data_IF_749063135318
#
_entry.id   IF_749063135318
#
_cell.length_a   1.000
_cell.length_b   1.000
_cell.length_c   1.000
_cell.angle_alpha   90.00
_cell.angle_beta   90.00
_cell.angle_gamma   90.00
#
_symmetry.space_group_name_H-M   'P 1'
#
loop_
_entity.id
_entity.type
_entity.pdbx_description
1 polymer ?
#
# COMPACT_ATOMS: atom_id res chain seq x y z
N UNK A 1 51.72 23.51 -45.97
CA UNK A 1 50.95 22.99 -46.63
C UNK A 1 49.96 22.51 -45.97
N UNK A 2 48.65 22.90 -46.14
CA UNK A 2 47.40 22.66 -45.40
C UNK A 2 46.52 21.50 -46.14
N UNK A 3 46.28 20.93 -45.23
CA UNK A 3 44.83 19.31 -45.67
C UNK A 3 44.24 19.54 -44.62
N UNK A 4 42.93 20.03 -45.15
CA UNK A 4 41.10 20.27 -44.23
C UNK A 4 41.05 18.96 -44.90
N UNK A 5 40.76 17.95 -43.72
CA UNK A 5 39.86 17.11 -44.05
C UNK A 5 38.51 16.89 -43.26
N UNK A 6 37.39 17.01 -43.53
CA UNK A 6 35.73 17.18 -43.22
C UNK A 6 35.14 15.83 -42.79
N UNK A 7 34.74 15.92 -42.16
CA UNK A 7 34.28 14.50 -41.47
C UNK A 7 32.55 14.95 -40.88
N UNK A 8 31.79 14.42 -41.76
CA UNK A 8 29.98 15.13 -41.02
C UNK A 8 29.96 13.63 -40.03
N UNK A 9 29.33 14.60 -39.18
CA UNK A 9 28.82 13.51 -38.20
C UNK A 9 27.37 13.77 -38.45
N UNK A 10 26.99 11.86 -38.32
CA UNK A 10 25.76 11.37 -38.81
C UNK A 10 25.53 10.73 -36.78
N UNK A 11 24.08 11.45 -36.39
CA UNK A 11 24.34 11.38 -35.02
C UNK A 11 23.35 9.64 -34.89
N UNK A 12 24.36 8.50 -34.04
CA UNK A 12 23.47 7.96 -33.44
C UNK A 12 23.67 8.41 -31.86
N UNK A 13 22.76 8.24 -31.27
CA UNK A 13 22.44 8.48 -29.71
C UNK A 13 23.38 7.40 -28.88
N UNK A 14 24.20 7.35 -28.33
CA UNK A 14 24.73 6.26 -27.27
C UNK A 14 24.49 6.84 -26.25
N UNK A 15 23.28 6.40 -25.01
CA UNK A 15 23.49 6.09 -23.79
C UNK A 15 24.82 6.21 -22.98
N UNK A 16 25.16 6.94 -22.78
CA UNK A 16 26.50 6.68 -21.53
C UNK A 16 25.57 6.24 -20.28
N UNK A 17 26.04 5.28 -20.03
CA UNK A 17 26.10 4.17 -18.80
C UNK A 17 27.81 4.67 -18.18
N UNK A 18 27.63 5.45 -17.40
CA UNK A 18 28.57 5.74 -16.56
C UNK A 18 28.91 4.43 -15.11
N UNK A 19 29.72 3.86 -15.65
CA UNK A 19 29.63 2.50 -14.59
C UNK A 19 30.93 3.30 -13.78
N UNK A 20 30.65 3.71 -12.55
CA UNK A 20 31.16 4.28 -11.21
C UNK A 20 31.99 3.12 -10.12
N UNK A 21 32.77 2.24 -10.52
CA UNK A 21 33.22 1.71 -9.57
C UNK A 21 34.58 2.14 -8.84
N UNK A 22 34.15 2.65 -7.33
CA UNK A 22 34.97 3.06 -6.82
C UNK A 22 35.32 1.97 -5.47
N UNK A 23 36.47 1.01 -5.68
CA UNK A 23 37.03 -0.07 -4.82
C UNK A 23 37.89 0.15 -3.50
N UNK A 24 37.55 1.18 -2.29
CA UNK A 24 38.40 1.25 -1.42
C UNK A 24 38.77 0.13 -0.29
N UNK A 25 39.37 -0.51 -0.20
CA UNK A 25 39.36 -2.11 0.68
C UNK A 25 39.76 -1.02 2.23
N UNK A 26 38.87 -1.68 3.27
CA UNK A 26 38.89 -1.93 4.61
C UNK A 26 38.50 -3.27 4.75
N UNK A 27 39.17 -4.13 5.54
CA UNK A 27 38.51 -5.58 6.03
C UNK A 27 37.59 -5.01 7.60
N UNK A 28 36.38 -5.29 6.98
CA UNK A 28 35.30 -5.15 7.67
C UNK A 28 33.97 -5.87 6.90
N UNK A 29 32.73 -6.53 6.94
CA UNK A 29 32.08 -7.24 6.21
C UNK A 29 31.37 -5.55 5.68
N UNK A 30 31.73 -5.75 4.62
CA UNK A 30 30.92 -4.52 3.33
C UNK A 30 30.04 -4.92 3.20
N UNK A 31 28.85 -3.98 3.31
CA UNK A 31 27.71 -4.44 2.21
C UNK A 31 28.50 -3.91 0.89
N UNK A 32 28.04 -4.97 0.38
CA UNK A 32 27.93 -4.58 -1.79
C UNK A 32 26.79 -3.48 -2.04
N UNK A 33 27.22 -3.17 -2.73
CA UNK A 33 26.40 -1.87 -3.72
C UNK A 33 26.09 -2.20 -4.98
N UNK A 34 25.07 -2.78 -5.97
CA UNK A 34 25.02 -2.83 -7.37
C UNK A 34 23.73 -0.73 -7.74
N UNK A 35 24.48 -0.24 -8.08
CA UNK A 35 23.40 0.53 -8.53
C UNK A 35 23.11 1.07 -10.34
N UNK A 36 21.83 1.68 -10.39
CA UNK A 36 21.52 2.06 -11.79
C UNK A 36 20.60 2.90 -12.16
N UNK A 37 20.42 4.09 -13.14
CA UNK A 37 19.77 5.19 -13.11
C UNK A 37 19.68 5.23 -14.65
N UNK A 38 18.17 5.15 -14.92
CA UNK A 38 17.45 5.82 -15.92
C UNK A 38 16.55 7.12 -15.98
N UNK A 39 17.05 7.94 -17.38
CA UNK A 39 16.76 9.05 -17.65
C UNK A 39 14.81 9.18 -18.20
N UNK A 40 14.03 9.84 -17.43
CA UNK A 40 12.57 9.30 -17.88
C UNK A 40 12.25 11.05 -18.62
N UNK A 41 11.88 10.41 -19.88
CA UNK A 41 10.87 11.89 -20.76
C UNK A 41 9.30 12.50 -20.32
N UNK A 42 8.63 11.35 -20.01
CA UNK A 42 7.21 11.58 -19.80
C UNK A 42 6.61 10.76 -18.15
N UNK A 43 5.83 10.43 -17.99
CA UNK A 43 5.89 9.49 -16.81
C UNK A 43 6.24 7.99 -16.79
N UNK A 44 7.00 8.73 -15.71
CA UNK A 44 7.73 6.96 -15.33
C UNK A 44 6.48 6.12 -14.99
N UNK A 45 7.02 4.77 -15.41
CA UNK A 45 6.71 3.63 -14.85
C UNK A 45 7.57 3.09 -14.10
N UNK A 46 7.39 2.64 -12.71
CA UNK A 46 8.52 1.49 -11.93
C UNK A 46 8.02 0.69 -11.37
N UNK A 47 8.44 -0.23 -11.94
CA UNK A 47 8.50 -1.84 -11.48
C UNK A 47 9.59 -2.26 -10.86
N UNK A 48 9.32 -3.08 -8.96
CA UNK A 48 10.32 -3.76 -8.92
C UNK A 48 9.37 -5.11 -8.17
N UNK A 49 10.52 -6.11 -8.67
CA UNK A 49 10.41 -7.76 -8.68
C UNK A 49 11.33 -8.02 -7.62
N UNK A 50 11.01 -8.77 -6.62
CA UNK A 50 12.05 -9.92 -5.98
C UNK A 50 11.73 -10.52 -5.16
N UNK A 51 12.21 -11.77 -4.54
CA UNK A 51 11.78 -12.84 -4.27
C UNK A 51 12.00 -12.96 -2.67
N UNK A 52 12.82 -11.87 -2.02
CA UNK A 52 13.21 -11.36 -0.82
C UNK A 52 14.24 -10.16 -0.59
N UNK A 53 14.11 -9.33 0.19
CA UNK A 53 14.13 -7.93 0.62
C UNK A 53 13.32 -6.76 0.80
N UNK A 54 14.12 -5.59 1.56
CA UNK A 54 13.05 -4.94 1.40
C UNK A 54 13.13 -4.05 0.56
N UNK A 55 11.66 -3.38 0.35
CA UNK A 55 12.17 -2.20 -0.95
C UNK A 55 11.82 -0.84 -0.48
N UNK A 56 12.23 0.35 -0.32
CA UNK A 56 12.13 1.40 0.17
C UNK A 56 11.96 2.71 -1.25
N UNK A 57 11.11 3.37 -0.83
CA UNK A 57 10.40 4.09 -2.58
C UNK A 57 10.96 5.45 -2.05
N UNK A 58 12.09 6.45 -2.18
CA UNK A 58 11.59 7.75 -2.01
C UNK A 58 11.26 8.40 -3.52
N UNK A 59 10.92 9.60 -3.47
CA UNK A 59 10.19 10.40 -4.79
C UNK A 59 11.04 12.06 -4.50
N UNK A 60 10.72 12.60 -5.74
CA UNK A 60 11.49 13.62 -5.89
C UNK A 60 11.13 14.30 -7.13
N UNK A 61 11.73 15.65 -7.67
CA UNK A 61 11.68 16.37 -8.61
C UNK A 61 12.14 15.81 -10.05
N UNK A 62 13.27 14.83 -9.69
CA UNK A 62 14.03 14.71 -11.00
C UNK A 62 13.57 13.76 -11.68
N UNK A 63 13.72 13.93 -12.98
CA UNK A 63 13.46 13.03 -13.89
C UNK A 63 14.41 11.77 -14.49
N UNK A 64 14.83 11.17 -13.25
CA UNK A 64 15.38 10.32 -13.37
C UNK A 64 14.72 9.00 -12.04
N UNK A 65 14.90 7.59 -12.65
CA UNK A 65 14.90 6.44 -11.79
C UNK A 65 16.46 5.66 -11.29
N UNK A 66 16.48 5.93 -10.30
CA UNK A 66 17.61 5.25 -9.40
C UNK A 66 17.40 4.25 -8.92
N UNK A 67 17.66 2.95 -9.30
CA UNK A 67 17.79 1.70 -8.12
C UNK A 67 19.18 1.76 -7.82
N UNK A 68 18.84 1.36 -6.58
CA UNK A 68 19.91 0.83 -5.49
C UNK A 68 19.65 -0.40 -4.72
N UNK A 69 20.46 -1.15 -5.21
CA UNK A 69 20.45 -2.55 -3.93
C UNK A 69 21.70 -2.84 -3.65
N UNK A 70 21.58 -2.97 -2.21
CA UNK A 70 22.54 -3.04 -0.81
C UNK A 70 22.36 -4.58 -0.62
N UNK A 71 23.23 -4.96 -0.45
CA UNK A 71 23.44 -6.55 -0.34
C UNK A 71 24.84 -6.95 0.58
N UNK A 72 24.87 -7.72 1.91
CA UNK A 72 25.64 -8.24 2.48
C UNK A 72 25.27 -9.69 2.73
N UNK A 73 26.42 -10.37 2.30
CA UNK A 73 26.72 -11.93 2.02
C UNK A 73 26.02 -12.66 1.22
N UNK A 74 26.17 -11.94 -0.17
CA UNK A 74 25.14 -12.45 -1.31
C UNK A 74 26.42 -12.44 -2.30
N UNK A 75 26.73 -13.25 -3.52
CA UNK A 75 27.60 -13.06 -4.76
C UNK A 75 26.53 -12.94 -5.87
N UNK A 76 27.22 -11.38 -6.52
CA UNK A 76 26.37 -11.48 -7.52
C UNK A 76 26.61 -12.07 -8.44
N UNK A 77 25.52 -12.41 -9.17
CA UNK A 77 25.60 -13.62 -10.46
C UNK A 77 25.96 -14.66 -10.51
N UNK A 78 25.86 -15.25 -8.84
CA UNK A 78 26.22 -16.31 -7.97
C UNK A 78 24.66 -16.65 -7.20
N UNK A 79 24.66 -16.22 -6.10
CA UNK A 79 23.04 -16.43 -5.69
C UNK A 79 22.51 -14.88 -5.64
N UNK A 80 23.08 -13.80 -5.76
CA UNK A 80 21.74 -12.90 -5.96
C UNK A 80 22.38 -12.57 -7.47
N UNK A 81 21.03 -12.61 -8.30
CA UNK A 81 21.00 -11.75 -9.67
C UNK A 81 20.18 -10.35 -9.41
N UNK A 82 20.64 -9.37 -10.35
CA UNK A 82 20.21 -8.36 -10.52
C UNK A 82 20.03 -8.22 -11.98
N UNK A 83 18.58 -7.69 -12.92
CA UNK A 83 18.58 -7.61 -14.05
C UNK A 83 17.74 -6.39 -13.88
N UNK A 84 18.41 -5.30 -14.67
CA UNK A 84 17.37 -4.01 -15.02
C UNK A 84 16.94 -3.96 -16.75
N UNK A 85 16.13 -2.96 -16.69
CA UNK A 85 15.47 -2.79 -18.42
C UNK A 85 14.52 -1.22 -18.31
N UNK A 86 15.13 -0.78 -19.07
CA UNK A 86 13.85 0.63 -19.48
C UNK A 86 13.44 0.23 -20.77
N UNK A 87 12.40 0.58 -21.33
CA UNK A 87 11.34 0.85 -22.60
C UNK A 87 10.47 2.19 -22.29
N UNK A 88 11.16 3.18 -22.87
CA UNK A 88 10.37 4.25 -22.79
C UNK A 88 10.54 4.55 -21.58
N UNK A 89 9.20 4.89 -20.72
CA UNK A 89 9.48 5.49 -19.86
C UNK A 89 9.36 4.62 -18.48
N UNK A 90 9.10 3.25 -18.90
CA UNK A 90 8.58 2.13 -18.32
C UNK A 90 10.03 1.40 -17.93
N UNK A 91 10.42 1.40 -16.38
CA UNK A 91 11.71 1.14 -16.01
C UNK A 91 11.47 0.21 -14.90
N UNK A 92 11.95 -1.14 -15.28
CA UNK A 92 12.02 -2.39 -14.12
C UNK A 92 13.27 -2.88 -13.57
N UNK A 93 13.04 -3.12 -12.29
CA UNK A 93 14.51 -3.77 -11.70
C UNK A 93 13.67 -5.42 -11.22
N UNK A 94 14.58 -6.54 -11.07
CA UNK A 94 14.53 -7.69 -10.79
C UNK A 94 15.69 -7.54 -10.34
N UNK A 95 15.63 -8.06 -8.99
CA UNK A 95 16.47 -8.72 -7.80
C UNK A 95 15.99 -10.08 -7.53
N UNK A 96 16.86 -10.66 -7.56
CA UNK A 96 16.31 -12.33 -7.12
C UNK A 96 17.68 -13.20 -6.35
N UNK A 97 17.27 -13.82 -5.13
CA UNK A 97 18.28 -14.58 -4.59
C UNK A 97 17.89 -16.14 -4.80
N UNK A 98 18.37 -16.44 -5.17
CA UNK A 98 19.11 -18.30 -5.45
C UNK A 98 20.18 -19.03 -4.71
N UNK A 99 19.51 -19.81 -4.04
CA UNK A 99 20.04 -20.56 -2.99
C UNK A 99 19.47 -21.48 -2.47
N UNK A 100 20.00 -22.82 -1.96
CA UNK A 100 19.43 -23.71 -0.82
C UNK A 100 19.53 -22.62 0.31
N UNK A 101 18.77 -22.50 1.35
CA UNK A 101 19.14 -22.16 2.80
C UNK A 101 20.01 -23.42 2.89
N UNK A 102 21.32 -23.52 3.40
CA UNK A 102 21.67 -24.39 4.18
C UNK A 102 21.63 -23.81 5.65
N UNK A 103 20.92 -24.60 6.50
CA UNK A 103 20.74 -24.67 8.36
C UNK A 103 22.68 -23.75 8.53
N UNK A 104 22.10 -22.22 8.42
CA UNK A 104 23.56 -21.59 9.10
C UNK A 104 22.59 -21.29 10.15
N UNK A 105 23.12 -21.99 11.87
CA UNK A 105 22.91 -21.38 12.91
C UNK A 105 23.78 -20.11 13.28
N UNK A 106 22.95 -19.10 13.43
CA UNK A 106 23.57 -17.98 13.92
C UNK A 106 23.91 -16.80 13.77
N UNK A 107 23.63 -16.98 12.23
CA UNK A 107 24.06 -15.34 11.38
C UNK A 107 22.23 -15.12 10.67
N UNK A 108 21.45 -14.93 11.03
CA UNK A 108 20.63 -14.15 10.09
C UNK A 108 20.67 -13.16 9.28
N UNK A 109 20.88 -13.62 7.59
CA UNK A 109 20.47 -13.32 6.62
C UNK A 109 19.44 -12.21 6.56
N UNK A 110 19.76 -10.83 6.28
CA UNK A 110 18.85 -9.99 5.76
C UNK A 110 18.70 -9.97 4.03
N UNK A 111 17.61 -10.28 3.66
CA UNK A 111 17.92 -10.54 2.39
C UNK A 111 18.07 -8.82 1.24
N UNK A 112 18.57 -8.34 0.58
CA UNK A 112 19.14 -7.43 -0.19
C UNK A 112 18.31 -6.19 0.52
N UNK A 113 17.97 -5.06 0.56
CA UNK A 113 17.95 -3.84 0.11
C UNK A 113 17.75 -3.02 -1.07
N UNK A 114 16.21 -2.98 -1.60
CA UNK A 114 15.91 -2.21 -2.86
C UNK A 114 15.45 -0.82 -2.38
N UNK A 115 16.89 -0.03 -2.39
CA UNK A 115 16.46 1.69 -2.70
C UNK A 115 16.15 2.15 -4.18
N UNK A 116 14.90 2.78 -4.25
CA UNK A 116 14.27 3.16 -5.45
C UNK A 116 14.24 4.88 -5.31
N UNK A 117 14.79 5.95 -5.98
CA UNK A 117 14.34 7.02 -6.19
C UNK A 117 14.03 7.49 -7.58
N UNK A 118 12.55 8.13 -7.68
CA UNK A 118 12.03 8.16 -9.18
C UNK A 118 10.71 9.53 -8.85
N UNK A 119 10.71 9.90 -9.65
CA UNK A 119 9.65 11.19 -9.64
C UNK A 119 8.59 11.03 -8.94
N UNK A 120 7.81 12.13 -8.50
CA UNK A 120 6.59 12.50 -7.72
C UNK A 120 5.69 11.63 -8.57
N UNK A 121 5.79 12.19 -9.86
CA UNK A 121 4.59 12.02 -11.19
C UNK A 121 4.86 10.47 -11.70
N UNK A 122 4.56 9.23 -10.65
CA UNK A 122 4.41 8.14 -11.65
C UNK A 122 3.93 7.03 -10.89
N UNK A 123 3.65 5.85 -12.00
CA UNK A 123 3.12 4.78 -11.41
C UNK A 123 3.80 3.86 -11.02
N UNK A 124 3.93 3.60 -9.89
CA UNK A 124 5.01 2.77 -9.01
C UNK A 124 4.07 0.89 -8.67
N UNK A 125 4.49 -0.13 -9.43
CA UNK A 125 4.67 -1.22 -9.59
C UNK A 125 5.45 -2.12 -8.09
N UNK A 126 5.05 -2.90 -6.85
CA UNK A 126 5.89 -3.84 -6.49
C UNK A 126 5.63 -4.98 -5.97
N UNK A 127 6.45 -5.96 -6.56
CA UNK A 127 6.23 -7.49 -6.54
C UNK A 127 7.14 -8.14 -5.40
N UNK A 128 6.89 -8.04 -4.20
CA UNK A 128 7.90 -8.58 -3.31
C UNK A 128 7.78 -10.20 -2.31
N UNK A 129 8.73 -11.40 -2.29
CA UNK A 129 7.94 -12.08 -1.20
C UNK A 129 7.68 -11.38 0.33
N UNK A 130 8.70 -11.60 0.97
CA UNK A 130 8.50 -11.56 1.91
C UNK A 130 9.23 -9.98 2.74
N UNK A 131 9.33 -9.33 1.40
CA UNK A 131 10.08 -8.10 2.36
C UNK A 131 9.28 -7.46 2.43
N UNK A 132 9.69 -6.15 3.21
CA UNK A 132 8.63 -5.11 4.02
C UNK A 132 8.84 -3.43 3.09
N UNK A 133 7.91 -3.19 2.02
CA UNK A 133 7.78 -1.91 1.72
C UNK A 133 7.63 -0.70 2.34
N UNK A 134 8.18 0.50 2.09
CA UNK A 134 7.90 1.56 2.42
C UNK A 134 8.07 2.52 1.55
N UNK A 135 6.63 3.39 0.83
CA UNK A 135 6.55 4.38 -0.07
C UNK A 135 6.27 5.84 0.58
N UNK A 136 7.71 6.53 0.02
CA UNK A 136 6.90 8.16 0.09
C UNK A 136 6.10 8.66 -0.74
N UNK A 137 5.58 10.27 -0.29
CA UNK A 137 4.70 10.88 -1.26
C UNK A 137 4.33 10.84 -2.39
N UNK A 138 3.84 10.32 -3.33
CA UNK A 138 3.38 10.18 -5.11
C UNK A 138 2.61 10.40 -5.26
N UNK A 139 2.29 11.01 -6.77
CA UNK A 139 0.90 11.15 -7.56
C UNK A 139 1.03 10.06 -8.32
N UNK A 140 -0.09 9.03 -8.47
CA UNK A 140 -0.27 8.35 -9.72
C UNK A 140 -0.89 6.74 -8.74
N UNK A 141 -0.71 6.02 -9.53
CA UNK A 141 -1.14 4.71 -9.35
C UNK A 141 -0.13 3.94 -8.30
N UNK A 142 -0.44 3.50 -7.44
CA UNK A 142 0.42 2.55 -6.27
C UNK A 142 -0.01 1.11 -6.45
N UNK A 143 0.61 -0.25 -7.08
CA UNK A 143 0.70 -1.50 -6.69
C UNK A 143 1.50 -2.30 -6.20
N UNK A 144 1.08 -2.67 -5.00
CA UNK A 144 2.12 -3.67 -4.03
C UNK A 144 1.23 -4.91 -3.67
N UNK A 145 2.16 -6.15 -4.46
CA UNK A 145 2.05 -7.26 -3.75
C UNK A 145 3.26 -7.62 -2.96
N UNK A 146 3.24 -8.44 -1.71
CA UNK A 146 3.86 -8.95 -1.05
C UNK A 146 3.50 -10.25 0.08
N UNK A 147 4.11 -11.18 0.04
CA UNK A 147 3.80 -12.36 0.70
C UNK A 147 3.92 -11.73 2.12
N UNK A 148 4.57 -11.96 2.80
CA UNK A 148 4.52 -11.72 4.48
C UNK A 148 4.93 -10.41 4.68
N UNK A 149 5.56 -9.44 4.04
CA UNK A 149 6.11 -8.17 3.99
C UNK A 149 5.21 -7.17 4.86
N UNK A 150 5.25 -6.81 5.63
CA UNK A 150 4.45 -5.21 5.89
C UNK A 150 5.04 -4.25 4.85
N UNK A 151 3.73 -3.42 5.11
CA UNK A 151 3.64 -2.49 3.68
C UNK A 151 3.34 -1.11 4.43
N UNK A 152 3.82 -0.23 3.91
CA UNK A 152 3.84 1.30 4.55
C UNK A 152 3.71 2.09 3.55
N UNK A 153 2.73 2.60 3.08
CA UNK A 153 2.87 4.00 2.25
C UNK A 153 1.93 5.35 2.50
N UNK A 154 2.62 6.22 2.04
CA UNK A 154 2.70 7.38 2.59
C UNK A 154 1.91 8.52 1.40
N UNK A 155 1.40 9.44 1.90
CA UNK A 155 0.61 9.95 0.62
C UNK A 155 0.59 10.33 -0.82
N UNK A 156 -0.22 9.30 -0.93
CA UNK A 156 -0.92 8.88 -2.57
C UNK A 156 -1.99 9.57 -3.43
N UNK A 157 -1.85 10.28 -4.33
CA UNK A 157 -2.43 11.04 -5.01
C UNK A 157 -2.80 10.18 -6.36
N UNK A 158 -3.82 9.51 -6.09
CA UNK A 158 -3.79 8.37 -6.98
C UNK A 158 -5.02 6.82 -6.67
N UNK A 159 -4.74 6.14 -7.44
CA UNK A 159 -5.32 4.87 -6.95
C UNK A 159 -4.44 4.06 -5.77
N UNK A 160 -4.52 3.09 -4.88
CA UNK A 160 -3.92 2.38 -4.07
C UNK A 160 -4.21 1.18 -4.10
N UNK A 161 -3.51 0.08 -4.23
CA UNK A 161 -3.94 -1.65 -4.71
C UNK A 161 -2.87 -1.90 -3.92
N UNK A 162 -3.07 -2.26 -2.66
CA UNK A 162 -2.28 -3.20 -1.89
C UNK A 162 -2.80 -4.78 -1.60
N UNK A 163 -2.13 -5.89 -1.63
CA UNK A 163 -2.31 -7.36 -1.05
C UNK A 163 -1.14 -7.66 -0.07
N UNK A 164 -1.31 -8.29 0.80
CA UNK A 164 -0.26 -9.13 1.29
C UNK A 164 -0.75 -10.53 2.06
N UNK A 165 0.06 -11.55 2.12
CA UNK A 165 -0.34 -12.28 2.79
C UNK A 165 -0.75 -12.37 4.36
N UNK A 166 0.34 -11.94 5.01
CA UNK A 166 0.32 -12.04 6.90
C UNK A 166 0.49 -10.93 7.06
N UNK A 167 1.28 -9.79 6.32
CA UNK A 167 1.81 -8.64 6.60
C UNK A 167 0.94 -7.43 7.52
N UNK A 168 0.94 -6.51 8.03
CA UNK A 168 0.18 -5.81 8.37
C UNK A 168 0.16 -4.52 7.42
N UNK A 169 -0.70 -3.57 6.97
CA UNK A 169 -0.52 -2.64 6.24
C UNK A 169 -1.39 -1.49 6.79
N UNK A 170 -0.09 -0.17 6.54
CA UNK A 170 -0.09 1.10 7.38
C UNK A 170 -0.39 2.17 5.99
N UNK A 171 -0.95 2.67 6.16
CA UNK A 171 -1.70 3.66 4.72
C UNK A 171 -1.99 4.87 5.62
N UNK A 172 -0.99 6.07 5.51
CA UNK A 172 -1.07 7.01 5.57
C UNK A 172 -1.36 8.48 4.99
N UNK A 173 -2.32 9.51 4.44
CA UNK A 173 -2.96 9.72 3.16
C UNK A 173 -2.93 9.12 1.92
N UNK A 174 -4.34 8.75 1.70
CA UNK A 174 -4.34 8.64 0.17
C UNK A 174 -5.66 9.14 -0.14
N UNK A 175 -5.47 9.61 -1.83
CA UNK A 175 -6.78 10.03 -2.26
C UNK A 175 -7.54 9.08 -3.67
N UNK A 176 -8.33 8.81 -3.74
CA UNK A 176 -9.36 8.04 -4.54
C UNK A 176 -9.79 6.75 -4.22
N UNK A 177 -9.21 5.62 -5.32
CA UNK A 177 -9.91 4.09 -5.10
C UNK A 177 -8.75 3.58 -4.25
N UNK A 178 -9.01 3.17 -3.13
CA UNK A 178 -8.18 2.46 -1.95
C UNK A 178 -8.38 1.12 -1.65
N UNK A 179 -8.01 0.30 -2.10
CA UNK A 179 -7.83 -1.58 -1.83
C UNK A 179 -6.87 -1.88 -1.01
N UNK A 180 -7.32 -2.71 0.04
CA UNK A 180 -6.18 -2.71 1.07
C UNK A 180 -7.19 -4.27 1.43
N UNK A 181 -5.72 -5.50 0.90
CA UNK A 181 -5.87 -6.49 1.36
C UNK A 181 -4.70 -7.56 2.23
N UNK A 182 -5.22 -8.28 3.39
CA UNK A 182 -4.07 -8.72 4.05
C UNK A 182 -4.89 -10.39 4.65
N UNK A 183 -4.39 -11.05 4.16
CA UNK A 183 -4.70 -12.78 5.09
C UNK A 183 -4.99 -12.18 6.54
N UNK A 184 -3.91 -12.05 7.37
CA UNK A 184 -4.28 -12.20 9.02
C UNK A 184 -3.71 -11.03 9.76
N UNK A 185 -3.03 -9.90 8.75
CA UNK A 185 -2.49 -8.59 9.47
C UNK A 185 -3.56 -7.55 9.60
N UNK A 186 -2.96 -6.51 10.39
CA UNK A 186 -3.82 -5.67 10.69
C UNK A 186 -3.94 -4.73 9.83
N UNK A 187 -4.56 -3.84 9.70
CA UNK A 187 -5.11 -2.44 8.44
C UNK A 187 -5.20 -1.37 9.17
N UNK A 188 -4.29 -0.52 9.14
CA UNK A 188 -4.39 0.83 9.79
C UNK A 188 -4.40 1.94 8.11
N UNK A 189 -5.41 2.32 8.31
CA UNK A 189 -5.45 3.17 7.48
C UNK A 189 -6.15 5.37 7.65
N UNK A 190 -5.22 6.14 7.61
CA UNK A 190 -5.95 7.22 8.25
C UNK A 190 -5.32 8.46 7.17
N UNK A 191 -6.20 9.34 7.49
CA UNK A 191 -6.48 10.23 6.45
C UNK A 191 -6.58 10.26 4.88
N UNK A 192 -7.98 9.33 5.11
CA UNK A 192 -8.31 8.89 3.45
C UNK A 192 -9.10 9.66 2.77
N UNK A 193 -9.27 9.91 1.67
CA UNK A 193 -10.44 10.94 1.10
C UNK A 193 -10.95 9.89 -0.67
N UNK A 194 -12.14 9.31 -0.49
CA UNK A 194 -12.09 8.64 -1.37
C UNK A 194 -13.48 7.65 -1.21
N UNK A 195 -12.59 6.49 -2.29
CA UNK A 195 -13.42 5.14 -1.57
C UNK A 195 -12.41 3.94 -1.32
N UNK A 196 -12.91 3.33 -0.17
CA UNK A 196 -12.41 2.11 0.46
C UNK A 196 -12.89 0.80 0.55
N UNK A 197 -11.94 -0.10 0.19
CA UNK A 197 -12.25 -1.42 0.35
C UNK A 197 -11.28 -2.10 0.94
N UNK A 198 -11.47 -2.31 2.15
CA UNK A 198 -10.68 -2.83 3.06
C UNK A 198 -11.06 -4.76 4.02
N UNK A 199 -10.07 -5.31 3.71
CA UNK A 199 -10.35 -6.86 3.69
C UNK A 199 -9.10 -7.32 3.96
N UNK A 200 -9.69 -8.34 5.53
CA UNK A 200 -8.43 -9.25 6.24
C UNK A 200 -9.37 -10.25 6.58
N UNK A 201 -8.42 -11.56 7.14
CA UNK A 201 -9.16 -12.57 7.34
C UNK A 201 -9.28 -12.24 8.79
N UNK A 202 -8.25 -12.30 9.85
CA UNK A 202 -8.19 -12.29 11.12
C UNK A 202 -7.97 -10.74 11.41
N UNK A 203 -7.63 -10.01 11.15
CA UNK A 203 -7.10 -8.66 11.56
C UNK A 203 -7.60 -7.89 11.80
N UNK A 204 -7.42 -6.92 12.71
CA UNK A 204 -7.77 -5.99 13.15
C UNK A 204 -7.76 -4.44 12.16
N UNK A 205 -9.23 -4.02 11.38
CA UNK A 205 -9.20 -2.87 10.97
C UNK A 205 -9.35 -1.64 11.16
N UNK A 206 -8.50 -0.39 10.70
CA UNK A 206 -8.94 0.58 11.28
C UNK A 206 -9.16 1.69 10.37
N UNK A 207 -9.92 2.57 10.18
CA UNK A 207 -10.54 3.47 8.83
C UNK A 207 -10.39 4.78 9.45
N UNK A 208 -9.78 5.44 8.66
CA UNK A 208 -10.40 7.45 9.37
C UNK A 208 -9.94 8.51 8.15
N UNK A 209 -10.86 8.88 7.74
CA UNK A 209 -10.98 9.72 6.67
C UNK A 209 -12.41 10.46 6.28
N UNK A 210 -12.39 10.92 4.72
CA UNK A 210 -13.38 11.49 4.36
C UNK A 210 -13.63 10.35 3.21
N UNK A 211 -14.83 9.44 3.57
CA UNK A 211 -14.91 8.52 2.33
C UNK A 211 -16.53 8.95 1.64
N UNK A 212 -16.30 8.42 0.48
CA UNK A 212 -17.75 8.38 -0.63
C UNK A 212 -18.05 7.03 -0.59
N UNK A 213 -17.21 5.72 -0.34
CA UNK A 213 -17.84 4.42 -0.24
C UNK A 213 -16.92 3.72 0.80
N UNK A 214 -17.33 2.80 1.39
CA UNK A 214 -16.64 2.35 2.50
C UNK A 214 -17.24 0.43 2.38
N UNK A 215 -16.46 -0.28 2.02
CA UNK A 215 -16.68 -1.86 2.23
C UNK A 215 -15.14 -2.46 2.94
N UNK A 216 -15.79 -3.44 4.39
CA UNK A 216 -14.60 -3.39 5.38
C UNK A 216 -15.51 -4.65 5.68
N UNK A 217 -14.47 -5.57 5.40
CA UNK A 217 -14.73 -6.92 5.71
C UNK A 217 -13.44 -7.32 6.92
N UNK A 218 -13.63 -8.19 7.61
CA UNK A 218 -13.03 -9.16 8.76
C UNK A 218 -13.42 -10.60 9.04
N UNK A 219 -12.36 -11.78 9.24
CA UNK A 219 -13.36 -13.13 10.23
C UNK A 219 -13.46 -12.29 11.46
N UNK A 220 -12.19 -12.05 12.16
CA UNK A 220 -12.52 -12.46 13.99
C UNK A 220 -11.29 -11.06 14.15
N UNK A 221 -11.66 -10.30 13.54
CA UNK A 221 -10.97 -8.86 14.24
C UNK A 221 -12.10 -8.11 14.40
N UNK A 222 -11.97 -6.90 14.83
CA UNK A 222 -12.44 -5.73 15.15
C UNK A 222 -12.07 -4.53 14.28
N UNK A 223 -13.25 -3.92 14.00
CA UNK A 223 -13.25 -2.63 13.02
C UNK A 223 -13.54 -1.68 13.55
N UNK A 224 -12.56 -0.79 13.75
CA UNK A 224 -12.78 1.02 13.92
C UNK A 224 -12.92 2.12 12.63
N UNK A 225 -14.21 2.00 12.27
CA UNK A 225 -13.90 3.17 11.45
C UNK A 225 -14.70 4.92 11.66
N UNK A 226 -13.51 5.78 11.76
CA UNK A 226 -14.38 7.29 11.77
C UNK A 226 -14.25 7.68 10.57
N UNK A 227 -15.70 8.04 10.26
CA UNK A 227 -15.26 9.11 9.17
C UNK A 227 -15.58 10.77 9.02
N UNK A 228 -15.19 11.09 8.76
CA UNK A 228 -14.91 12.74 8.36
C UNK A 228 -16.34 13.34 8.17
N UNK A 229 -16.44 14.87 8.49
CA UNK A 229 -17.55 15.43 7.62
C UNK A 229 -16.73 15.46 6.27
N UNK A 230 -18.09 15.96 5.51
CA UNK A 230 -18.18 16.08 3.91
C UNK A 230 -17.73 14.87 3.25
N UNK A 231 -17.86 13.53 3.78
CA UNK A 231 -18.31 12.31 3.36
C UNK A 231 -19.71 12.26 2.91
N UNK A 232 -20.23 10.71 1.89
CA UNK A 232 -20.86 10.58 1.35
C UNK A 232 -20.94 9.54 1.09
N UNK A 233 -22.67 8.91 1.74
CA UNK A 233 -22.68 7.86 0.58
C UNK A 233 -23.02 7.68 -0.78
N UNK A 234 -22.11 7.62 -1.87
CA UNK A 234 -22.13 7.69 -3.33
C UNK A 234 -22.83 6.28 -3.53
N UNK A 235 -22.51 5.09 -2.94
CA UNK A 235 -23.78 3.69 -3.11
C UNK A 235 -23.54 2.95 -1.29
N UNK A 236 -24.03 2.08 -1.16
CA UNK A 236 -24.33 1.31 -0.34
C UNK A 236 -23.03 1.16 0.36
N UNK A 237 -22.70 1.43 1.74
CA UNK A 237 -21.74 1.10 2.92
C UNK A 237 -22.34 -0.40 3.58
N UNK A 238 -20.56 -0.73 3.14
CA UNK A 238 -20.92 -2.41 4.01
C UNK A 238 -19.95 -2.66 4.70
N UNK A 239 -20.35 -2.88 6.61
CA UNK A 239 -18.79 -3.24 7.51
C UNK A 239 -19.43 -4.81 7.70
N UNK A 240 -18.96 -5.75 7.80
CA UNK A 240 -18.87 -6.87 8.17
C UNK A 240 -17.52 -7.51 9.36
N UNK A 241 -17.81 -7.92 9.99
CA UNK A 241 -17.05 -8.90 11.05
C UNK A 241 -17.78 -10.07 11.39
N UNK A 242 -17.01 -11.44 11.66
CA UNK A 242 -17.43 -12.76 11.89
C UNK A 242 -17.51 -12.69 13.38
N UNK A 243 -16.81 -12.50 14.15
CA UNK A 243 -16.41 -12.32 15.90
C UNK A 243 -16.46 -10.98 16.34
N UNK A 244 -15.64 -10.22 15.37
CA UNK A 244 -15.20 -8.93 16.28
C UNK A 244 -16.43 -7.85 16.45
N UNK A 245 -16.14 -7.25 17.53
CA UNK A 245 -17.10 -5.65 17.17
C UNK A 245 -16.74 -4.86 16.39
N UNK A 246 -18.34 -3.94 16.12
CA UNK A 246 -17.60 -2.35 14.98
C UNK A 246 -17.87 -1.18 16.21
N UNK A 247 -17.12 -0.65 15.68
CA UNK A 247 -16.87 0.89 16.28
C UNK A 247 -16.95 1.95 14.95
N UNK A 248 -17.95 2.72 15.36
CA UNK A 248 -18.45 3.27 14.00
C UNK A 248 -18.53 5.02 14.20
N UNK A 249 -17.84 5.57 14.03
CA UNK A 249 -18.06 6.99 14.51
C UNK A 249 -18.47 7.90 13.14
N UNK A 250 -19.63 8.34 13.12
CA UNK A 250 -20.15 9.17 11.94
C UNK A 250 -20.35 10.44 11.94
N UNK A 251 -20.20 11.79 11.13
CA UNK A 251 -20.48 13.02 10.95
C UNK A 251 -21.99 12.89 11.44
N UNK A 252 -22.52 14.03 12.08
CA UNK A 252 -23.73 14.60 12.54
C UNK A 252 -24.64 14.81 11.32
N UNK A 253 -24.17 14.91 10.04
CA UNK A 253 -25.30 15.56 9.19
C UNK A 253 -25.42 14.39 7.84
N UNK A 254 -24.84 13.21 8.08
CA UNK A 254 -24.52 12.00 7.23
C UNK A 254 -25.66 11.64 7.08
N UNK A 255 -26.44 11.48 5.96
CA UNK A 255 -27.76 10.49 5.82
C UNK A 255 -27.54 9.18 5.05
N UNK A 256 -28.56 8.71 6.05
CA UNK A 256 -28.15 6.90 5.76
C UNK A 256 -29.40 6.38 6.24
N UNK A 257 -29.78 4.86 5.57
CA UNK A 257 -30.74 4.23 5.96
C UNK A 257 -29.64 3.07 6.32
N UNK A 258 -29.68 3.11 7.89
CA UNK A 258 -29.41 2.02 8.41
C UNK A 258 -30.09 0.52 9.06
N UNK A 259 -28.90 -0.38 8.51
CA UNK A 259 -29.16 -1.81 8.55
C UNK A 259 -28.15 -2.54 9.44
N UNK A 260 -28.55 -2.38 10.51
CA UNK A 260 -27.46 -2.80 11.74
C UNK A 260 -27.72 -4.53 12.55
N UNK A 261 -27.04 -5.47 12.68
CA UNK A 261 -27.43 -6.61 13.13
C UNK A 261 -26.35 -7.38 13.54
N UNK A 262 -26.51 -7.50 15.15
CA UNK A 262 -25.41 -8.75 15.73
C UNK A 262 -26.05 -10.56 15.95
N UNK A 263 -25.47 -11.37 15.92
CA UNK A 263 -26.50 -12.59 16.12
C UNK A 263 -26.14 -12.80 17.83
N UNK A 264 -25.15 -12.50 18.76
CA UNK A 264 -24.96 -12.80 20.13
C UNK A 264 -23.87 -11.86 20.03
N UNK A 265 -25.29 -10.14 20.87
CA UNK A 265 -23.99 -8.95 20.90
C UNK A 265 -25.34 -7.87 20.83
N UNK A 266 -24.59 -6.61 21.30
CA UNK A 266 -25.92 -5.52 21.25
C UNK A 266 -25.56 -4.63 20.77
N UNK A 267 -25.97 -3.62 20.39
CA UNK A 267 -26.30 -2.48 19.55
C UNK A 267 -26.32 -1.34 20.37
N UNK A 268 -25.43 -0.23 20.20
CA UNK A 268 -25.20 0.97 20.82
C UNK A 268 -25.26 1.78 19.99
N UNK A 269 -26.65 2.75 20.09
CA UNK A 269 -26.77 4.02 19.42
C UNK A 269 -26.54 5.56 20.12
N UNK A 270 -25.02 5.98 19.81
CA UNK A 270 -24.75 7.26 20.23
C UNK A 270 -25.06 8.38 19.64
N UNK A 271 -26.16 8.34 17.98
CA UNK A 271 -26.71 8.86 17.64
C UNK A 271 -28.03 8.70 17.24
N UNK A 272 -28.73 10.25 16.64
CA UNK A 272 -30.01 9.85 16.75
C UNK A 272 -30.57 9.11 15.14
N UNK A 273 -31.40 8.00 15.68
CA UNK A 273 -32.02 7.25 14.59
C UNK A 273 -33.31 7.20 14.73
N UNK A 274 -34.41 7.56 13.51
CA UNK A 274 -35.65 7.18 13.67
C UNK A 274 -35.36 5.57 13.22
N UNK A 275 -36.14 4.99 14.21
CA UNK A 275 -36.30 3.28 13.71
C UNK A 275 -37.65 2.76 13.29
N UNK A 276 -37.54 1.99 11.91
CA UNK A 276 -38.74 2.16 11.55
C UNK A 276 -39.21 0.55 11.53
N UNK A 277 -40.39 0.06 12.46
CA UNK A 277 -40.54 -1.23 12.74
C UNK A 277 -40.26 -1.64 14.19
N UNK A 278 -39.31 -3.18 14.26
CA UNK A 278 -39.37 -3.53 15.18
C UNK A 278 -37.77 -2.78 15.80
N UNK A 279 -37.64 -2.66 17.12
CA UNK A 279 -36.17 -2.43 17.64
C UNK A 279 -36.03 -4.01 18.49
N UNK A 280 -35.01 -3.88 18.24
CA UNK A 280 -34.40 -5.23 19.15
C UNK A 280 -33.00 -4.99 19.65
N UNK A 281 -32.63 -4.79 20.75
CA UNK A 281 -30.77 -4.87 21.44
C UNK A 281 -29.93 -5.56 19.97
N UNK A 282 -30.50 -6.45 19.54
CA UNK A 282 -29.95 -7.05 18.20
C UNK A 282 -29.84 -6.39 16.67
N UNK A 283 -30.98 -6.13 16.47
CA UNK A 283 -31.43 -5.70 14.84
C UNK A 283 -31.85 -4.30 15.07
N UNK A 284 -31.33 -3.33 14.04
CA UNK A 284 -32.16 -1.76 13.81
C UNK A 284 -32.18 -2.03 12.77
N UNK A 285 -33.08 -1.79 12.29
CA UNK A 285 -33.28 -0.75 11.11
C UNK A 285 -34.09 0.64 11.47
N UNK A 286 -33.75 1.74 10.41
CA UNK A 286 -33.89 2.92 11.09
C UNK A 286 -33.14 3.86 9.73
N UNK A 287 -33.21 5.07 10.61
CA UNK A 287 -32.89 6.08 9.58
C UNK A 287 -32.27 7.38 9.72
N UNK A 288 -31.47 7.78 9.34
CA UNK A 288 -30.38 9.16 9.92
C UNK A 288 -30.82 10.20 9.44
N UNK A 289 -30.91 11.34 9.97
CA UNK A 289 -31.25 12.54 8.98
C UNK A 289 -32.17 12.45 7.68
N UNK A 290 -33.15 11.85 8.21
CA UNK A 290 -34.44 11.50 6.55
C UNK A 290 -33.91 10.50 5.93
N UNK A 291 -32.63 9.63 6.16
CA UNK A 291 -31.97 8.64 5.11
C UNK A 291 -31.84 8.90 3.96
N UNK A 292 -31.18 8.07 3.08
CA UNK A 292 -30.37 7.79 2.01
C UNK A 292 -29.67 6.75 1.73
N UNK A 293 -28.67 6.26 1.23
CA UNK A 293 -28.61 5.17 1.04
C UNK A 293 -27.97 4.16 1.64
N UNK A 294 -27.99 3.04 1.65
CA UNK A 294 -27.88 2.33 3.06
C UNK A 294 -26.36 2.02 3.26
N UNK A 295 -26.48 1.76 4.92
CA UNK A 295 -25.42 1.93 5.20
C UNK A 295 -25.89 0.34 6.20
N UNK A 296 -25.35 -0.86 5.95
CA UNK A 296 -25.28 -2.05 6.21
C UNK A 296 -23.83 -2.55 7.19
N UNK A 297 -24.26 -3.01 8.61
CA UNK A 297 -23.28 -3.13 9.61
C UNK A 297 -23.96 -5.05 10.17
N UNK A 298 -22.92 -6.07 10.08
CA UNK A 298 -22.93 -6.92 10.32
C UNK A 298 -22.03 -7.37 11.36
N UNK A 299 -22.42 -7.98 12.53
CA UNK A 299 -21.09 -8.86 13.31
C UNK A 299 -21.87 -10.06 13.61
N UNK A 300 -20.63 -11.08 13.75
CA UNK A 300 -21.55 -12.53 14.45
C UNK A 300 -21.40 -12.27 15.91
N UNK A 301 -20.60 -12.35 16.82
CA UNK A 301 -20.90 -12.55 18.06
C UNK A 301 -20.50 -11.03 18.96
N UNK A 302 -19.87 -10.03 18.05
CA UNK A 302 -19.45 -8.90 18.69
C UNK A 302 -20.60 -7.58 18.95
N UNK A 303 -20.10 -6.97 19.50
CA UNK A 303 -21.09 -5.77 19.55
C UNK A 303 -21.05 -4.30 18.78
N UNK A 304 -22.17 -4.02 18.48
CA UNK A 304 -22.09 -2.51 17.61
C UNK A 304 -22.18 -1.21 18.21
N UNK A 305 -21.35 -0.59 17.62
CA UNK A 305 -21.28 1.36 18.86
C UNK A 305 -21.15 1.89 17.69
N UNK A 306 -22.68 2.95 17.33
CA UNK A 306 -22.37 3.80 16.55
C UNK A 306 -22.51 5.11 17.38
N UNK A 307 -21.56 5.65 16.85
CA UNK A 307 -21.58 7.50 17.74
C UNK A 307 -21.48 8.49 16.71
N UNK A 308 -21.54 9.77 17.04
CA UNK A 308 -21.07 10.59 16.68
C UNK A 308 -19.78 11.03 16.78
N UNK A 309 -19.47 11.76 15.52
CA UNK A 309 -18.31 13.00 16.02
C UNK A 309 -18.36 14.38 16.22
N UNK A 310 -17.65 14.62 17.44
CA UNK A 310 -17.98 15.45 17.69
C UNK A 310 -17.19 17.05 17.13
#
# INVERSE_FOLDING_TARGET
MKLATHCTATGLGLACATILAAATLVPGARAEEWSKSYTISGRAQVRVDTNDGSVRIATGDSKQVEFRVIYEGYELNKNLHIDSRQDGDSVQVNARVTGHWGFSWGRGHRGPRIEVRMPKDADLQIDTGDGSVETQPLRGRVKIHTGDGSVRVQAVDGNVDIDTGDGSITVEGAKGDIRLHTGDGHIEARNLDGRVDANSGDGHIKIDGRLDALNVKTGDGSIDARVEPGSKLSGGWSIRTGDGSVDLVLPADLQANIDASTNDGHISLGIPVTVEGTFSNSQIHGKMNGGGQSLTIHTGDGSIRLSKSS
#
